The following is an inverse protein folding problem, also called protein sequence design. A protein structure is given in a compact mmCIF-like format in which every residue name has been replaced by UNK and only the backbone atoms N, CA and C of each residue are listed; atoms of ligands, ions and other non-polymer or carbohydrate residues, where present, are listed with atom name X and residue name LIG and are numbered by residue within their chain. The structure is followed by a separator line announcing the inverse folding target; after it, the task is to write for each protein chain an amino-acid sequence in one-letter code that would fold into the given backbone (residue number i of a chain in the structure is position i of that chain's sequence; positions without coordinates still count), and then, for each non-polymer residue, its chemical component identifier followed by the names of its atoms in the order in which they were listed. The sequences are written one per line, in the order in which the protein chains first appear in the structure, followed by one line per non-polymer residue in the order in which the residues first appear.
data_IF_792497099031
#
_entry.id   IF_792497099031
#
_cell.length_a   1.000
_cell.length_b   1.000
_cell.length_c   1.000
_cell.angle_alpha   90.00
_cell.angle_beta   90.00
_cell.angle_gamma   90.00
#
_symmetry.space_group_name_H-M   'P 1'
#
loop_
_entity.id
_entity.type
_entity.pdbx_description
1 polymer ?
#
# COMPACT_ATOMS: atom_id res chain seq x y z
N UNK A 1 -16.87 -12.03 14.83
CA UNK A 1 -16.95 -11.34 14.10
C UNK A 1 -16.59 -12.14 12.49
N UNK A 2 -16.23 -12.91 12.51
CA UNK A 2 -16.05 -13.85 11.02
C UNK A 2 -17.31 -14.29 10.69
N UNK A 3 -17.99 -14.77 11.71
CA UNK A 3 -18.92 -15.82 11.65
C UNK A 3 -20.65 -14.83 11.14
N UNK A 4 -20.13 -13.56 11.63
CA UNK A 4 -21.13 -12.48 11.48
C UNK A 4 -21.10 -12.00 10.01
N UNK A 5 -19.68 -12.16 9.63
CA UNK A 5 -19.55 -11.22 8.06
C UNK A 5 -19.98 -12.83 7.11
N UNK A 6 -19.55 -13.90 7.83
CA UNK A 6 -20.20 -15.38 6.73
C UNK A 6 -21.91 -15.18 7.03
N UNK A 7 -22.34 -14.82 7.70
CA UNK A 7 -23.94 -15.03 7.91
C UNK A 7 -24.24 -14.20 6.94
N UNK A 8 -23.78 -12.88 7.14
CA UNK A 8 -24.11 -11.41 6.21
C UNK A 8 -24.35 -11.70 4.83
N UNK A 9 -23.19 -12.45 4.22
CA UNK A 9 -22.25 -12.75 2.97
C UNK A 9 -23.63 -13.93 2.35
N UNK A 10 -23.92 -14.87 2.96
CA UNK A 10 -24.56 -15.95 2.72
C UNK A 10 -26.09 -15.56 2.80
N UNK A 11 -27.03 -14.73 3.30
CA UNK A 11 -28.22 -13.96 3.34
C UNK A 11 -28.11 -12.75 2.12
N UNK A 12 -27.43 -12.28 1.75
CA UNK A 12 -27.33 -11.40 1.01
C UNK A 12 -27.37 -12.20 -0.38
N UNK A 13 -26.32 -13.00 -0.45
CA UNK A 13 -27.14 -14.20 -1.75
C UNK A 13 -27.91 -14.45 -1.66
N UNK A 14 -28.48 -15.20 -1.32
CA UNK A 14 -30.04 -15.67 -1.00
C UNK A 14 -31.37 -15.14 -1.61
N UNK A 15 -30.68 -13.57 -0.65
CA UNK A 15 -31.81 -12.03 -1.35
C UNK A 15 -31.10 -11.97 -2.42
N UNK A 16 -30.02 -12.07 -3.07
CA UNK A 16 -29.52 -11.19 -4.57
C UNK A 16 -29.29 -9.98 -4.45
N UNK A 17 -28.56 -9.62 -2.61
CA UNK A 17 -28.61 -8.36 -2.90
C UNK A 17 -27.05 -8.36 -3.05
N UNK A 18 -26.57 -7.58 -4.24
CA UNK A 18 -25.08 -7.86 -5.12
C UNK A 18 -24.67 -6.73 -3.86
N UNK A 19 -25.17 -5.36 -3.46
CA UNK A 19 -24.26 -4.52 -2.77
C UNK A 19 -23.82 -5.09 -1.10
N UNK A 20 -24.96 -5.67 -0.73
CA UNK A 20 -24.66 -6.47 0.66
C UNK A 20 -23.59 -7.34 0.63
N UNK A 21 -23.39 -8.24 -0.46
CA UNK A 21 -22.61 -8.96 -1.00
C UNK A 21 -21.43 -8.63 -0.82
N UNK A 22 -21.64 -7.75 -1.74
CA UNK A 22 -20.03 -7.05 -1.88
C UNK A 22 -19.25 -6.18 -0.29
N UNK A 23 -20.27 -5.78 0.46
CA UNK A 23 -19.78 -5.07 1.79
C UNK A 23 -19.14 -6.18 2.43
N UNK A 24 -19.82 -7.30 2.82
CA UNK A 24 -19.71 -8.67 3.24
C UNK A 24 -18.37 -9.40 2.70
N UNK A 25 -18.07 -9.34 1.60
CA UNK A 25 -16.84 -9.78 1.47
C UNK A 25 -15.75 -8.93 1.93
N UNK A 26 -15.98 -7.62 1.13
CA UNK A 26 -14.36 -6.77 1.62
C UNK A 26 -14.62 -6.83 3.14
N UNK A 27 -15.50 -7.08 3.97
CA UNK A 27 -15.02 -7.19 5.57
C UNK A 27 -14.23 -7.83 5.82
N UNK A 28 -14.87 -9.37 5.24
CA UNK A 28 -14.09 -10.71 5.42
C UNK A 28 -12.59 -10.64 5.10
N UNK A 29 -12.18 -10.45 3.57
CA UNK A 29 -10.92 -9.93 3.30
C UNK A 29 -10.45 -8.85 3.92
N UNK A 30 -10.96 -7.80 4.49
CA UNK A 30 -10.56 -6.38 5.52
C UNK A 30 -9.77 -7.69 7.08
N UNK A 31 -11.07 -8.49 7.61
CA UNK A 31 -10.42 -8.85 9.03
C UNK A 31 -9.54 -9.94 8.75
N UNK A 32 -9.45 -11.03 7.70
CA UNK A 32 -8.38 -12.19 7.44
C UNK A 32 -6.90 -11.05 7.02
N UNK A 33 -7.21 -10.28 6.06
CA UNK A 33 -5.79 -9.08 6.13
C UNK A 33 -5.56 -8.73 7.30
N UNK A 34 -6.18 -7.69 8.16
CA UNK A 34 -5.49 -7.94 9.23
C UNK A 34 -4.91 -8.22 10.60
N UNK A 35 -5.40 -9.83 10.02
CA UNK A 35 -4.63 -11.13 11.08
C UNK A 35 -3.55 -11.56 10.18
N UNK A 36 -2.86 -10.97 9.55
CA UNK A 36 -1.67 -11.44 8.87
C UNK A 36 -2.65 -12.49 7.66
N UNK A 37 -3.76 -12.98 7.63
CA UNK A 37 -4.35 -13.91 6.87
C UNK A 37 -4.68 -14.08 5.69
N UNK A 38 -3.59 -13.54 4.81
CA UNK A 38 -3.06 -13.26 3.29
C UNK A 38 -3.76 -14.34 2.62
N UNK A 39 -3.57 -15.81 3.04
CA UNK A 39 -4.08 -16.27 1.98
C UNK A 39 -5.59 -16.59 1.60
N UNK A 40 -5.91 -16.20 3.03
CA UNK A 40 -7.57 -16.33 3.23
C UNK A 40 -8.24 -14.73 2.51
N UNK A 41 -7.51 -13.76 2.93
CA UNK A 41 -8.28 -12.21 1.99
C UNK A 41 -7.97 -12.17 0.86
N UNK A 42 -7.33 -12.85 0.04
CA UNK A 42 -7.04 -13.01 -1.69
C UNK A 42 -8.55 -13.12 -1.97
N UNK A 43 -9.25 -14.88 -1.60
CA UNK A 43 -10.64 -14.90 -2.63
C UNK A 43 -11.67 -14.30 -2.20
N UNK A 44 -11.51 -13.50 -1.12
CA UNK A 44 -13.02 -12.30 -0.72
C UNK A 44 -12.35 -10.96 -1.63
N UNK A 45 -11.56 -10.70 -1.47
CA UNK A 45 -11.38 -9.21 -2.37
C UNK A 45 -11.36 -9.92 -3.84
N UNK A 46 -11.00 -10.54 -4.39
CA UNK A 46 -11.32 -10.89 -5.77
C UNK A 46 -12.91 -11.47 -6.29
N UNK A 47 -13.57 -11.76 -5.27
CA UNK A 47 -14.93 -11.86 -5.29
C UNK A 47 -15.70 -10.72 -5.41
N UNK A 48 -15.13 -9.47 -4.46
CA UNK A 48 -15.70 -8.33 -4.43
C UNK A 48 -15.43 -7.77 -5.74
N UNK A 49 -14.15 -8.26 -6.36
CA UNK A 49 -13.92 -7.40 -7.57
C UNK A 49 -14.67 -7.82 -8.96
N UNK A 50 -15.10 -9.25 -8.85
CA UNK A 50 -16.41 -9.69 -9.71
C UNK A 50 -17.54 -9.38 -9.97
N UNK A 51 -17.75 -8.22 -8.75
CA UNK A 51 -19.02 -7.76 -8.48
C UNK A 51 -18.84 -6.16 -8.76
N UNK A 52 -17.52 -5.93 -8.81
CA UNK A 52 -17.52 -3.98 -8.77
C UNK A 52 -17.88 -3.75 -9.90
N UNK A 53 -18.36 -4.23 -11.26
CA UNK A 53 -18.51 -3.61 -12.47
C UNK A 53 -20.64 -3.22 -12.19
N UNK A 54 -21.17 -4.36 -11.25
CA UNK A 54 -22.73 -4.23 -10.96
C UNK A 54 -22.85 -3.12 -10.00
N UNK A 55 -21.67 -2.53 -9.18
CA UNK A 55 -21.79 -1.63 -7.74
C UNK A 55 -21.59 -0.34 -8.44
N UNK A 56 -21.01 0.33 -9.70
CA UNK A 56 -20.64 1.21 -10.05
C UNK A 56 -19.92 2.10 -8.77
N UNK A 57 -19.04 2.04 -7.81
CA UNK A 57 -18.41 2.00 -6.89
C UNK A 57 -16.73 2.15 -7.00
N UNK A 58 -16.41 3.27 -7.94
CA UNK A 58 -14.65 3.31 -8.15
C UNK A 58 -14.38 3.32 -6.73
N UNK A 59 -14.78 4.00 -5.72
CA UNK A 59 -13.71 4.44 -4.51
C UNK A 59 -13.56 3.41 -4.24
N UNK A 60 -14.71 2.05 -3.28
CA UNK A 60 -14.34 1.11 -2.92
C UNK A 60 -13.61 -0.16 -3.44
N UNK A 61 -13.98 -0.19 -4.78
CA UNK A 61 -13.31 -0.89 -6.00
C UNK A 61 -11.57 -0.52 -5.47
N UNK A 62 -10.90 0.85 -5.90
CA UNK A 62 -9.89 1.35 -5.68
C UNK A 62 -9.53 0.55 -4.26
N UNK A 63 -10.25 0.73 -3.31
CA UNK A 63 -9.75 0.45 -1.77
C UNK A 63 -9.54 -1.26 -1.76
N UNK A 64 -10.23 -1.65 -2.26
CA UNK A 64 -10.13 -3.48 -2.38
C UNK A 64 -9.24 -3.41 -3.36
N UNK A 65 -8.74 -3.27 -4.78
CA UNK A 65 -7.39 -3.41 -5.57
C UNK A 65 -6.40 -2.99 -4.16
N UNK A 66 -6.34 -1.86 -3.62
CA UNK A 66 -5.04 -1.84 -2.65
C UNK A 66 -5.14 -2.48 -2.21
N UNK A 67 -5.97 -3.26 -0.94
CA UNK A 67 -5.97 -3.80 0.07
C UNK A 67 -5.21 -5.45 -0.92
N UNK A 68 -6.07 -5.81 -2.15
CA UNK A 68 -5.21 -7.35 -2.29
C UNK A 68 -4.42 -6.86 -3.21
N UNK A 69 -3.68 -5.75 -3.65
CA UNK A 69 -2.14 -5.56 -3.88
C UNK A 69 -1.35 -6.08 -2.59
N UNK A 70 -1.65 -5.18 -1.50
CA UNK A 70 -0.92 -5.71 -0.40
C UNK A 70 -0.98 -7.04 0.06
N UNK A 71 -2.07 -7.78 0.30
CA UNK A 71 -1.48 -9.27 0.55
C UNK A 71 -1.38 -9.92 -0.59
N UNK A 72 -1.55 -9.35 -1.86
CA UNK A 72 -0.59 -10.39 -2.74
C UNK A 72 1.19 -9.95 -2.49
N UNK A 73 1.54 -8.62 -1.96
CA UNK A 73 2.99 -8.08 -1.67
C UNK A 73 3.52 -9.16 -0.46
N UNK A 74 2.73 -9.28 0.42
CA UNK A 74 2.88 -10.05 2.04
C UNK A 74 3.18 -11.30 0.97
N UNK A 75 2.55 -11.91 0.53
CA UNK A 75 2.65 -13.87 -0.22
C UNK A 75 4.12 -13.69 -1.20
N UNK A 76 4.48 -12.40 -1.05
CA UNK A 76 5.71 -12.45 -2.27
C UNK A 76 5.39 -12.48 -3.90
N UNK A 77 3.94 -12.65 -4.23
CA UNK A 77 3.26 -12.51 -5.38
C UNK A 77 3.69 -10.77 -5.79
N UNK A 78 4.79 -10.69 -5.97
CA UNK A 78 4.71 -9.27 -6.58
C UNK A 78 4.48 -8.50 -7.56
N UNK A 79 4.16 -9.61 -8.72
CA UNK A 79 3.76 -9.63 -10.25
C UNK A 79 2.35 -9.16 -9.75
N UNK A 80 1.54 -10.14 -9.30
CA UNK A 80 0.01 -9.77 -9.21
C UNK A 80 -0.25 -8.14 -8.38
N UNK A 81 0.90 -8.09 -6.83
CA UNK A 81 0.82 -6.53 -6.89
C UNK A 81 0.89 -5.57 -7.18
N UNK A 82 2.28 -5.58 -8.49
CA UNK A 82 1.64 -4.44 -9.25
C UNK A 82 0.53 -4.22 -9.87
N UNK A 83 -0.14 -5.00 -10.56
CA UNK A 83 -1.15 -5.35 -11.31
C UNK A 83 -2.31 -4.80 -10.38
N UNK A 84 -2.28 -4.86 -8.92
CA UNK A 84 -3.32 -4.45 -8.08
C UNK A 84 -3.57 -2.96 -8.22
N UNK A 85 -2.21 -2.61 -7.81
CA UNK A 85 -1.95 -1.09 -7.46
C UNK A 85 -1.74 -0.38 -8.85
N UNK A 86 -1.39 -1.17 -10.04
CA UNK A 86 -1.98 -0.21 -10.99
C UNK A 86 -3.23 0.54 -11.11
N UNK A 87 -4.01 -0.60 -10.76
CA UNK A 87 -6.08 -0.70 -11.31
C UNK A 87 -5.81 0.10 -9.95
N UNK A 88 -5.68 -0.04 -8.79
CA UNK A 88 -6.11 0.97 -7.45
C UNK A 88 -5.48 2.93 -8.26
N UNK A 89 -4.56 2.96 -8.45
CA UNK A 89 -3.55 4.29 -9.42
C UNK A 89 -4.81 4.67 -10.38
N UNK A 90 -5.33 3.92 -11.66
CA UNK A 90 -5.47 4.54 -12.44
C UNK A 90 -7.24 4.82 -11.56
N UNK A 91 -8.17 3.95 -10.74
CA UNK A 91 -9.13 4.62 -10.07
C UNK A 91 -8.90 6.23 -9.09
N UNK A 92 -7.47 6.08 -8.78
CA UNK A 92 -7.46 7.34 -8.05
C UNK A 92 -7.08 8.29 -8.63
N UNK A 93 -7.07 8.54 -9.84
CA UNK A 93 -6.18 9.47 -11.12
C UNK A 93 -7.97 9.95 -11.36
N UNK A 94 -8.76 8.75 -12.05
CA UNK A 94 -9.99 9.00 -12.45
C UNK A 94 -10.70 9.55 -11.00
N UNK A 95 -10.76 9.35 -9.85
CA UNK A 95 -10.98 10.30 -8.42
C UNK A 95 -10.51 11.38 -8.34
N UNK A 96 -9.69 11.48 -9.08
CA UNK A 96 -8.38 12.83 -8.94
C UNK A 96 -7.96 12.81 -7.35
N UNK A 97 -7.99 11.34 -6.55
CA UNK A 97 -7.75 11.21 -5.17
C UNK A 97 -6.25 11.45 -5.16
N UNK A 98 -5.21 12.58 -4.99
CA UNK A 98 -3.87 12.58 -4.87
C UNK A 98 -3.66 11.78 -3.57
N UNK A 99 -4.67 11.63 -2.58
CA UNK A 99 -3.93 10.85 -1.05
C UNK A 99 -3.63 9.45 -1.56
N UNK A 100 -4.70 8.87 -2.18
CA UNK A 100 -4.92 7.13 -2.82
C UNK A 100 -3.64 7.45 -3.58
N UNK A 101 -3.47 7.92 -5.06
CA UNK A 101 -2.45 7.89 -5.96
C UNK A 101 -0.94 7.96 -5.28
N UNK A 102 -0.85 9.15 -4.18
CA UNK A 102 0.51 8.73 -3.59
C UNK A 102 0.73 7.38 -2.66
N UNK A 103 -0.37 6.57 -1.81
CA UNK A 103 -0.68 5.17 -1.31
C UNK A 103 0.13 4.23 -2.23
N UNK A 104 -0.71 4.22 -3.72
CA UNK A 104 -0.63 3.70 -4.65
C UNK A 104 0.71 3.89 -5.32
N UNK A 105 1.55 4.74 -5.67
CA UNK A 105 2.88 4.78 -5.92
C UNK A 105 3.93 4.46 -5.44
N UNK A 106 3.87 4.37 -3.69
CA UNK A 106 4.67 4.64 -2.81
C UNK A 106 4.79 2.79 -2.69
N UNK A 107 3.47 2.17 -2.81
CA UNK A 107 3.38 0.65 -2.66
C UNK A 107 3.42 0.06 -4.54
N UNK A 108 3.32 0.52 -5.30
CA UNK A 108 3.95 0.36 -6.60
C UNK A 108 5.63 0.32 -6.60
N UNK A 109 5.86 1.25 -6.17
CA UNK A 109 7.40 1.78 -6.29
C UNK A 109 8.46 0.28 -4.78
N UNK A 110 7.78 -0.16 -4.01
CA UNK A 110 8.35 -1.34 -3.34
C UNK A 110 7.95 -2.11 -4.46
N UNK A 111 6.44 -2.92 -5.02
CA UNK A 111 6.90 -3.81 -5.45
C UNK A 111 7.83 -4.36 -6.62
N UNK A 112 7.97 -2.95 -7.36
CA UNK A 112 9.34 -3.06 -8.56
C UNK A 112 10.43 -3.20 -7.82
N UNK A 113 10.72 -2.25 -6.90
CA UNK A 113 11.90 -2.97 -6.14
C UNK A 113 12.09 -4.41 -5.94
N UNK A 114 11.16 -5.18 -5.49
CA UNK A 114 11.21 -6.26 -4.88
C UNK A 114 11.25 -7.12 -6.18
N UNK A 115 10.77 -7.00 -7.57
CA UNK A 115 10.58 -7.56 -8.50
C UNK A 115 12.17 -7.22 -9.21
N UNK A 116 12.95 -6.04 -8.94
CA UNK A 116 14.42 -5.95 -9.14
C UNK A 116 13.89 -4.93 -10.57
N UNK A 117 12.98 -4.59 -10.94
CA UNK A 117 12.98 -3.87 -11.68
C UNK A 117 12.83 -1.58 -11.13
N UNK A 118 14.09 -1.38 -10.49
CA UNK A 118 14.79 -0.60 -10.11
C UNK A 118 14.58 0.73 -10.66
N UNK A 119 13.73 0.79 -12.57
CA UNK A 119 13.96 1.81 -13.06
C UNK A 119 12.36 2.44 -12.46
N UNK A 120 11.31 1.57 -12.69
CA UNK A 120 9.89 2.06 -12.21
C UNK A 120 9.85 1.99 -11.03
N UNK A 121 10.12 1.79 -10.26
CA UNK A 121 10.38 1.86 -8.68
C UNK A 121 10.97 3.25 -8.58
N UNK A 122 12.40 3.25 -9.21
CA UNK A 122 12.54 5.28 -9.01
C UNK A 122 11.55 5.94 -9.47
N UNK A 123 11.10 6.19 -10.46
CA UNK A 123 10.07 6.52 -11.21
C UNK A 123 8.69 6.58 -10.24
N UNK A 124 8.19 5.53 -9.45
CA UNK A 124 7.01 5.36 -8.59
C UNK A 124 7.59 6.66 -7.39
N UNK A 125 8.47 6.30 -7.00
CA UNK A 125 9.00 7.02 -5.65
C UNK A 125 9.55 8.64 -6.01
N UNK A 126 9.52 8.92 -7.01
CA UNK A 126 9.71 10.47 -7.48
C UNK A 126 8.12 10.76 -7.64
N UNK A 127 7.04 10.14 -8.19
CA UNK A 127 6.11 10.62 -7.80
C UNK A 127 5.10 10.68 -7.11
N UNK A 128 6.15 9.70 -6.17
CA UNK A 128 5.36 9.85 -4.79
C UNK A 128 6.17 11.43 -4.19
N UNK A 129 7.25 11.59 -4.35
CA UNK A 129 7.85 12.89 -3.53
C UNK A 129 7.07 14.00 -3.97
N UNK A 130 6.78 13.92 -5.10
CA UNK A 130 6.12 15.27 -5.98
C UNK A 130 4.74 15.52 -5.28
N UNK A 131 4.63 14.40 -4.87
CA UNK A 131 2.90 14.35 -4.89
C UNK A 131 2.46 14.73 -3.23
N UNK A 132 3.82 14.10 -2.75
CA UNK A 132 3.85 14.03 -0.94
C UNK A 132 4.11 16.21 -0.86
N UNK A 133 5.19 16.40 -1.91
CA UNK A 133 5.41 18.02 -1.61
C UNK A 133 4.08 18.98 -1.94
N UNK A 134 3.82 18.63 -2.91
CA UNK A 134 2.36 19.42 -3.16
C UNK A 134 1.14 19.26 -1.99
N UNK A 135 1.20 17.79 -1.26
CA UNK A 135 -0.16 17.82 -0.19
C UNK A 135 0.53 17.94 1.07
N UNK A 136 1.87 19.01 1.02
CA UNK A 136 2.62 19.23 2.69
C UNK A 136 2.86 18.28 3.60
N UNK A 137 2.65 16.68 2.75
CA UNK A 137 3.23 15.34 3.79
C UNK A 137 4.37 14.79 3.93
N UNK A 138 4.88 15.41 4.98
CA UNK A 138 5.86 15.60 5.48
C UNK A 138 6.50 13.94 5.51
N UNK A 139 5.31 12.50 5.88
CA UNK A 139 5.48 11.78 6.20
C UNK A 139 6.43 10.99 4.78
N UNK A 140 4.93 10.97 4.07
CA UNK A 140 5.23 10.65 3.01
C UNK A 140 6.53 11.05 2.08
N UNK A 141 6.76 12.48 1.84
CA UNK A 141 8.03 12.96 1.59
C UNK A 141 9.08 12.07 2.14
N UNK A 142 9.19 11.47 3.83
CA UNK A 142 10.25 11.14 4.25
C UNK A 142 10.25 9.76 3.88
N UNK A 143 9.46 9.20 3.80
CA UNK A 143 9.16 7.75 2.97
C UNK A 143 9.99 8.20 1.45
N UNK A 144 9.36 8.42 0.78
CA UNK A 144 9.56 8.60 -0.68
C UNK A 144 11.53 8.61 -0.92
N UNK A 145 12.18 9.75 -0.20
CA UNK A 145 13.65 9.61 0.08
C UNK A 145 14.25 8.75 0.59
N UNK A 146 13.74 7.65 1.66
CA UNK A 146 14.62 6.65 1.95
C UNK A 146 13.99 5.74 1.18
N UNK A 147 13.47 5.26 0.15
CA UNK A 147 13.03 4.24 -0.83
C UNK A 147 14.01 4.57 -1.80
N UNK A 148 14.17 5.95 -2.26
CA UNK A 148 14.76 6.16 -3.33
C UNK A 148 16.35 5.88 -3.17
N UNK A 149 17.04 6.28 -1.72
CA UNK A 149 18.16 5.97 -1.33
C UNK A 149 18.36 4.44 -1.24
N UNK A 150 17.46 3.74 -0.96
CA UNK A 150 17.38 2.70 -1.15
C UNK A 150 17.65 2.07 -2.62
N UNK A 151 16.45 2.10 -3.19
CA UNK A 151 16.99 1.84 -4.64
C UNK A 151 18.13 1.80 -5.02
N UNK A 152 18.88 3.29 -5.21
CA UNK A 152 20.19 3.23 -5.61
C UNK A 152 21.19 2.52 -4.94
N UNK A 153 21.12 2.42 -3.82
CA UNK A 153 21.98 1.19 -2.52
C UNK A 153 21.81 -0.12 -3.54
N UNK A 154 20.47 -0.89 -4.24
CA UNK A 154 20.21 -1.34 -4.58
C UNK A 154 20.96 -1.56 -6.07
N UNK A 155 21.19 -0.63 -6.27
CA UNK A 155 21.51 -0.59 -8.01
C UNK A 155 23.52 -0.49 -8.16
N UNK A 156 24.07 -0.58 -6.67
CA UNK A 156 25.50 -0.24 -6.24
C UNK A 156 25.50 1.08 -6.73
N UNK A 157 24.91 2.29 -6.62
CA UNK A 157 24.80 3.90 -6.71
C UNK A 157 25.00 3.98 -5.47
N UNK A 158 26.33 3.90 -4.70
CA UNK A 158 26.28 4.79 -3.29
C UNK A 158 26.27 6.09 -3.59
N UNK A 159 26.93 6.92 -4.44
CA UNK A 159 27.03 8.30 -4.53
C UNK A 159 26.27 8.91 -4.82
N UNK A 160 24.95 8.57 -5.60
CA UNK A 160 23.93 8.81 -6.09
C UNK A 160 22.85 8.54 -4.98
N UNK A 161 22.88 7.29 -3.91
CA UNK A 161 21.94 7.40 -2.70
C UNK A 161 22.24 8.16 -1.72
N UNK A 162 23.56 8.53 -1.73
CA UNK A 162 23.76 9.70 -0.20
C UNK A 162 22.80 11.17 -0.46
N UNK A 163 22.33 11.67 -1.74
CA UNK A 163 21.79 12.94 -1.50
C UNK A 163 20.46 12.78 -0.89
N UNK A 164 19.65 11.58 -1.19
CA UNK A 164 18.40 11.51 -0.90
C UNK A 164 18.73 11.30 0.89
N UNK A 165 19.29 10.29 1.11
CA UNK A 165 19.48 10.10 3.13
C UNK A 165 19.28 11.25 3.65
N UNK A 166 20.27 11.79 2.96
CA UNK A 166 20.99 13.20 3.18
C UNK A 166 19.22 14.38 3.62
N UNK A 167 18.58 14.15 2.68
CA UNK A 167 17.69 15.23 2.58
C UNK A 167 16.61 14.19 3.76
N UNK A 168 16.57 13.19 3.91
CA UNK A 168 15.58 12.29 4.30
C UNK A 168 15.88 12.77 5.71
N UNK A 169 17.09 12.68 6.45
CA UNK A 169 17.65 13.43 7.68
C UNK A 169 17.54 14.69 7.95
N UNK A 170 17.27 15.62 7.30
CA UNK A 170 16.93 16.59 7.06
C UNK A 170 15.65 16.96 7.93
N UNK A 171 15.25 16.10 6.59
CA UNK A 171 13.17 16.43 7.08
C UNK A 171 12.79 15.60 8.29
N UNK A 172 13.83 14.65 8.90
CA UNK A 172 13.43 14.05 10.18
C UNK A 172 13.77 15.03 11.50
N UNK A 173 14.83 15.94 11.02
CA UNK A 173 15.17 16.95 11.95
C UNK A 173 14.38 18.07 11.96
N UNK A 174 13.59 18.34 10.89
CA UNK A 174 12.76 19.58 11.07
C UNK A 174 11.38 18.90 11.50
N UNK A 175 10.89 17.64 11.42
CA UNK A 175 9.71 17.11 12.15
C UNK A 175 9.49 16.85 13.57
N UNK A 176 10.81 17.25 14.16
CA UNK A 176 10.78 16.92 15.67
C UNK A 176 10.18 15.39 16.42
N UNK A 177 10.85 15.29 17.24
CA UNK A 177 10.29 13.35 18.01
C UNK A 177 9.82 12.49 16.88
N UNK A 178 8.68 12.75 16.94
CA UNK A 178 7.49 12.12 16.16
C UNK A 178 7.83 10.88 15.07
N UNK A 179 9.16 11.10 14.01
CA UNK A 179 9.34 10.35 13.26
C UNK A 179 10.60 9.51 13.73
N UNK A 180 11.02 9.73 14.59
CA UNK A 180 12.78 8.61 14.98
C UNK A 180 12.49 7.12 15.30
N UNK A 181 10.86 7.09 15.47
CA UNK A 181 10.56 5.87 16.36
C UNK A 181 10.36 4.21 15.44
N UNK A 182 10.90 4.26 14.62
CA UNK A 182 10.96 2.87 13.23
C UNK A 182 12.75 2.82 13.22
N UNK A 183 13.55 2.07 14.25
CA UNK A 183 14.71 1.46 13.70
C UNK A 183 15.79 1.49 14.58
N UNK A 184 15.70 1.69 15.90
CA UNK A 184 16.74 1.93 16.46
C UNK A 184 16.51 -0.17 17.50
N UNK A 185 17.53 -0.60 17.84
CA UNK A 185 17.25 -2.01 18.58
C UNK A 185 17.58 -1.45 19.70
N UNK A 186 16.95 -2.05 20.52
CA UNK A 186 17.28 -2.14 22.14
C UNK A 186 18.60 -1.92 22.31
N UNK A 187 19.16 -1.40 23.17
CA UNK A 187 20.30 -1.25 23.93
C UNK A 187 20.28 -2.29 25.25
N UNK A 188 21.01 -3.27 25.09
CA UNK A 188 21.07 -4.17 26.31
C UNK A 188 21.39 -3.51 27.78
N UNK A 189 20.61 -3.56 28.45
CA UNK A 189 20.34 -3.49 29.77
C UNK A 189 21.27 -3.57 30.84
N UNK A 190 22.51 -3.18 30.73
CA UNK A 190 24.16 -3.86 31.45
C UNK A 190 24.88 -2.97 32.28
N UNK A 191 24.29 -2.84 33.32
CA UNK A 191 25.10 -2.72 35.08
C UNK A 191 25.85 -1.85 35.13
N UNK A 192 25.94 -0.97 36.33
CA UNK A 192 25.63 -1.30 37.53
C UNK A 192 24.82 -0.57 38.58
#
# INVERSE_FOLDING_TARGET
MVAHYQNHLNIARELRDVQSEARALSNLGNFHCSRGEFPQAVPYYEQYLRLSPDLQDMENEGKVCHNLGYAHYCLGNFQEAVKYYEQDLALAKDLHDKLSQAKAYCNLGLAFKALGDFSKAEECQKYLLSLAQSLNNLQARFRALGNLGDIFVCRKDLVGAVPFYEQQLTLAHQAGPGLRGAGQPAQPAGQL
#
